data_IF_548686759828
#
_entry.id   IF_548686759828
#
_cell.length_a   1.000
_cell.length_b   1.000
_cell.length_c   1.000
_cell.angle_alpha   90.00
_cell.angle_beta   90.00
_cell.angle_gamma   90.00
#
_symmetry.space_group_name_H-M   'P 1'
#
loop_
_entity.id
_entity.type
_entity.pdbx_description
1 polymer ?
#
# COMPACT_ATOMS: atom_id res chain seq x y z
N UNK A 1 18.63 -7.06 -17.41
CA UNK A 1 17.44 -6.10 -16.83
C UNK A 1 17.63 -6.90 -15.69
N UNK A 2 18.64 -5.91 -14.54
CA UNK A 2 18.29 -6.25 -13.14
C UNK A 2 17.43 -4.88 -12.61
N UNK A 3 16.35 -5.03 -11.86
CA UNK A 3 15.89 -4.38 -11.47
C UNK A 3 15.92 -4.86 -9.57
N UNK A 4 16.28 -3.70 -8.69
CA UNK A 4 16.08 -3.83 -7.79
C UNK A 4 15.40 -2.74 -6.52
N UNK A 5 14.69 -3.60 -5.37
CA UNK A 5 14.11 -2.30 -4.82
C UNK A 5 14.72 -1.87 -3.70
N UNK A 6 15.07 -0.54 -3.28
CA UNK A 6 16.24 -0.31 -2.18
C UNK A 6 15.24 1.35 -1.43
N UNK A 7 15.62 1.42 -0.34
CA UNK A 7 15.27 2.83 0.05
C UNK A 7 15.31 3.81 -0.93
N UNK A 8 14.82 4.85 -0.92
CA UNK A 8 13.92 6.24 -1.58
C UNK A 8 15.19 6.89 -0.95
N UNK A 9 16.34 7.54 -1.65
CA UNK A 9 17.36 8.95 -1.35
C UNK A 9 16.42 10.13 -1.68
N UNK A 10 17.57 11.20 -1.75
CA UNK A 10 17.14 12.46 -1.74
C UNK A 10 17.00 12.13 -3.36
N UNK A 11 18.33 12.00 -4.06
CA UNK A 11 18.42 11.88 -5.73
C UNK A 11 16.95 11.31 -6.22
N UNK A 12 16.40 10.28 -5.71
CA UNK A 12 15.16 9.69 -5.98
C UNK A 12 14.04 10.98 -6.21
N UNK A 13 13.94 12.68 -5.72
CA UNK A 13 13.14 13.42 -5.48
C UNK A 13 12.35 13.29 -7.28
N UNK A 14 13.22 13.77 -7.80
CA UNK A 14 12.82 14.15 -9.14
C UNK A 14 11.96 12.82 -10.39
N UNK A 15 12.83 11.48 -10.13
CA UNK A 15 11.67 10.11 -10.18
C UNK A 15 10.16 10.61 -9.62
N UNK A 16 10.21 10.16 -8.39
CA UNK A 16 9.18 10.26 -7.51
C UNK A 16 8.25 11.72 -8.21
N UNK A 17 8.27 12.74 -8.52
CA UNK A 17 8.03 13.79 -8.70
C UNK A 17 7.27 13.81 -10.07
N UNK A 18 8.09 12.88 -11.36
CA UNK A 18 7.27 12.53 -12.58
C UNK A 18 6.55 11.75 -12.59
N UNK A 19 6.59 10.48 -11.70
CA UNK A 19 5.83 9.29 -11.25
C UNK A 19 4.53 10.33 -10.86
N UNK A 20 4.35 11.10 -10.04
CA UNK A 20 3.25 11.45 -8.80
C UNK A 20 2.77 12.24 -10.15
N UNK A 21 3.37 12.89 -11.29
CA UNK A 21 2.24 13.28 -12.07
C UNK A 21 1.36 12.49 -13.09
N UNK A 22 2.25 11.70 -13.08
CA UNK A 22 0.72 10.36 -13.84
C UNK A 22 -0.09 9.54 -13.22
N UNK A 23 0.04 9.72 -11.68
CA UNK A 23 -1.21 9.28 -10.62
C UNK A 23 -2.48 9.32 -11.50
N UNK A 24 -2.90 11.05 -11.76
CA UNK A 24 -4.27 10.99 -12.34
C UNK A 24 -5.46 11.10 -11.18
N UNK A 25 -4.29 12.04 -10.52
CA UNK A 25 -5.56 12.74 -9.13
C UNK A 25 -5.87 11.73 -8.10
N UNK A 26 -6.07 11.62 -7.38
CA UNK A 26 -7.03 10.77 -6.01
C UNK A 26 -5.75 9.75 -5.60
N UNK A 27 -4.50 10.19 -5.76
CA UNK A 27 -3.17 9.50 -5.16
C UNK A 27 -2.56 10.54 -4.32
N UNK A 28 -3.22 10.77 -2.59
CA UNK A 28 -2.65 11.57 -1.64
C UNK A 28 -1.30 10.81 -0.98
N UNK A 29 -1.19 9.94 -1.37
CA UNK A 29 0.75 9.16 -1.26
C UNK A 29 1.38 9.60 -1.91
N UNK A 30 1.09 10.00 -3.05
CA UNK A 30 2.77 10.41 -4.33
C UNK A 30 1.95 11.66 -4.73
N UNK A 31 2.29 12.69 -4.45
CA UNK A 31 0.97 14.23 -4.56
C UNK A 31 2.41 14.51 -5.57
N UNK A 32 1.94 15.66 -6.73
CA UNK A 32 2.99 16.18 -7.82
C UNK A 32 3.03 17.70 -7.14
N UNK A 33 3.69 17.41 -5.39
CA UNK A 33 4.33 18.49 -4.99
C UNK A 33 5.80 18.07 -4.32
N UNK A 34 6.70 18.79 -4.77
CA UNK A 34 8.11 18.44 -4.32
C UNK A 34 8.59 18.66 -2.96
N UNK A 35 7.56 20.11 -2.56
CA UNK A 35 7.98 19.97 -1.25
C UNK A 35 7.43 18.97 -0.29
N UNK A 36 6.20 18.65 -0.52
CA UNK A 36 5.28 17.07 0.40
C UNK A 36 6.25 15.90 -0.01
N UNK A 37 6.35 15.75 -1.12
CA UNK A 37 7.65 14.69 -1.37
C UNK A 37 8.69 14.63 -0.90
N UNK A 38 9.74 15.91 -1.05
CA UNK A 38 11.02 15.75 0.16
C UNK A 38 10.79 15.56 1.69
N UNK A 39 9.45 16.06 1.95
CA UNK A 39 9.06 16.68 3.78
C UNK A 39 9.05 14.27 3.92
N UNK A 40 8.28 13.79 2.83
CA UNK A 40 8.52 12.25 3.07
C UNK A 40 9.62 11.84 2.64
N UNK A 41 10.32 12.08 2.21
CA UNK A 41 12.06 12.07 2.25
C UNK A 41 12.28 11.63 3.40
N UNK A 42 12.62 12.76 3.58
CA UNK A 42 13.29 12.96 5.43
C UNK A 42 12.75 12.42 6.16
N UNK A 43 11.35 12.48 6.20
CA UNK A 43 10.23 11.12 7.20
C UNK A 43 11.08 9.71 6.90
N UNK A 44 11.21 9.74 5.94
CA UNK A 44 11.56 8.17 5.83
C UNK A 44 13.10 8.07 5.94
N UNK A 45 13.84 9.32 5.93
CA UNK A 45 15.43 8.84 6.42
C UNK A 45 15.31 9.15 7.48
N UNK A 46 14.66 9.67 8.79
CA UNK A 46 14.35 9.47 9.99
C UNK A 46 14.10 7.98 10.41
N UNK A 47 12.89 7.62 9.54
CA UNK A 47 12.46 6.04 10.35
C UNK A 47 13.96 4.75 9.77
N UNK A 48 14.57 5.07 8.87
CA UNK A 48 15.97 4.04 8.23
C UNK A 48 16.85 4.48 9.67
N UNK A 49 16.75 5.60 10.37
CA UNK A 49 18.15 6.07 10.79
C UNK A 49 17.89 5.63 12.31
N UNK A 50 16.46 5.50 12.29
CA UNK A 50 16.13 5.02 13.76
C UNK A 50 16.24 3.77 14.32
N UNK A 51 17.20 3.63 15.71
CA UNK A 51 17.55 2.32 16.00
C UNK A 51 16.96 1.69 16.82
N UNK A 52 15.76 2.52 17.30
CA UNK A 52 14.62 2.00 18.47
C UNK A 52 13.61 0.68 17.58
N UNK A 53 13.39 0.05 18.32
CA UNK A 53 12.48 -0.92 17.66
C UNK A 53 10.99 -0.82 17.96
N UNK A 54 10.60 -0.15 18.70
CA UNK A 54 9.43 0.30 18.97
C UNK A 54 8.27 0.62 18.21
N UNK A 55 7.45 0.51 18.31
CA UNK A 55 6.09 1.14 17.23
C UNK A 55 6.23 2.36 17.13
N UNK A 56 6.49 3.21 16.46
CA UNK A 56 6.23 4.94 16.47
C UNK A 56 5.68 4.79 14.86
N UNK A 57 4.86 6.13 14.79
CA UNK A 57 4.72 6.50 13.92
C UNK A 57 5.43 7.00 12.67
N UNK A 58 5.79 5.98 11.75
CA UNK A 58 6.92 6.23 10.66
C UNK A 58 6.51 5.86 9.51
N UNK A 59 7.28 6.43 8.36
CA UNK A 59 7.35 6.24 6.97
C UNK A 59 8.42 5.82 6.40
N UNK A 60 8.34 4.59 5.82
CA UNK A 60 9.23 3.89 5.07
C UNK A 60 9.23 4.48 3.64
N UNK A 61 9.64 4.84 2.61
CA UNK A 61 9.81 4.82 1.08
C UNK A 61 10.52 4.09 0.60
N UNK A 62 10.52 3.25 -0.29
CA UNK A 62 11.39 1.99 -1.57
C UNK A 62 10.73 2.67 -2.76
N UNK A 63 11.96 2.47 -3.56
CA UNK A 63 12.19 2.88 -5.33
C UNK A 63 12.37 1.44 -5.88
N UNK A 64 11.47 0.97 -7.00
CA UNK A 64 12.26 0.27 -7.87
C UNK A 64 13.00 0.81 -8.65
N UNK A 65 14.25 0.55 -8.76
CA UNK A 65 15.19 0.98 -9.44
C UNK A 65 15.62 -0.21 -11.01
N UNK A 66 15.99 0.23 -11.76
CA UNK A 66 16.84 -0.33 -12.77
C UNK A 66 18.25 0.06 -12.51
N UNK A 67 19.03 -1.33 -12.08
CA UNK A 67 20.05 -1.10 -11.75
C UNK A 67 21.20 -0.79 -13.17
N UNK A 68 21.10 -0.79 -13.94
CA UNK A 68 21.79 -0.87 -15.83
C UNK A 68 21.60 0.79 -15.73
N UNK A 69 20.61 1.90 -15.70
CA UNK A 69 20.59 2.82 -16.15
C UNK A 69 20.24 3.94 -15.18
N UNK A 70 20.20 3.46 -13.41
CA UNK A 70 19.77 4.04 -12.39
C UNK A 70 18.83 4.66 -12.13
N UNK A 71 17.88 4.30 -13.21
CA UNK A 71 16.51 5.07 -13.44
C UNK A 71 15.19 4.33 -12.12
N UNK A 72 14.49 5.41 -11.83
CA UNK A 72 13.71 4.82 -10.44
C UNK A 72 12.29 4.67 -11.45
N UNK A 73 11.92 3.22 -11.84
CA UNK A 73 10.66 3.52 -12.16
C UNK A 73 9.11 2.84 -11.55
N UNK A 74 9.72 2.73 -10.27
CA UNK A 74 8.29 2.47 -9.26
C UNK A 74 8.67 2.72 -8.21
N UNK A 75 7.75 3.45 -6.88
CA UNK A 75 7.71 3.39 -5.38
C UNK A 75 6.44 3.04 -4.87
N UNK A 76 6.89 2.39 -3.60
CA UNK A 76 6.01 1.74 -2.70
C UNK A 76 6.22 2.21 -0.92
N UNK A 77 5.39 2.61 -0.61
CA UNK A 77 5.19 2.69 0.75
C UNK A 77 4.55 2.14 1.96
N UNK A 78 5.22 2.03 3.40
CA UNK A 78 5.43 1.26 4.02
C UNK A 78 4.90 2.53 5.58
N UNK A 79 3.56 2.57 5.97
CA UNK A 79 3.60 2.86 7.75
C UNK A 79 3.61 2.14 8.55
N UNK A 80 4.30 2.06 9.73
CA UNK A 80 4.40 1.17 10.70
C UNK A 80 3.23 1.36 11.36
N UNK A 81 2.66 3.13 11.45
CA UNK A 81 1.40 2.74 12.64
C UNK A 81 0.64 4.30 12.42
N UNK A 82 -0.95 3.82 11.87
CA UNK A 82 -1.71 5.17 11.09
C UNK A 82 -2.40 5.57 12.65
N UNK A 83 -2.72 7.14 12.07
CA UNK A 83 -3.89 7.40 12.88
C UNK A 83 -3.03 8.20 14.24
N UNK A 84 -1.81 8.01 14.10
CA UNK A 84 -1.30 8.91 15.36
C UNK A 84 -1.35 10.04 15.24
N UNK A 85 -0.37 11.34 14.33
CA UNK A 85 -0.84 12.55 14.18
C UNK A 85 -2.12 13.01 13.67
N UNK A 86 -2.79 12.41 12.79
CA UNK A 86 -4.09 12.38 12.45
C UNK A 86 -4.96 11.66 12.92
N UNK A 87 -6.44 11.45 13.18
CA UNK A 87 -6.70 10.18 12.87
C UNK A 87 -7.55 9.50 11.60
N UNK A 88 -7.30 8.22 11.75
CA UNK A 88 -7.43 7.64 10.37
C UNK A 88 -8.56 7.06 10.36
N UNK A 89 -9.48 8.06 9.48
CA UNK A 89 -10.91 7.73 9.37
C UNK A 89 -11.42 7.21 8.58
N UNK A 90 -12.13 5.73 8.43
CA UNK A 90 -13.46 5.30 7.39
C UNK A 90 -14.46 5.47 7.53
N UNK A 91 -15.24 5.05 6.23
CA UNK A 91 -16.48 4.70 6.60
C UNK A 91 -16.26 3.10 6.90
N UNK A 92 -17.16 2.66 7.70
CA UNK A 92 -17.68 0.99 8.01
C UNK A 92 -19.16 0.78 7.46
N UNK A 93 -19.19 -0.21 6.89
CA UNK A 93 -20.52 -0.85 6.51
C UNK A 93 -21.33 -1.42 6.96
N UNK A 94 -22.12 -1.45 7.89
CA UNK A 94 -22.72 -2.29 8.76
C UNK A 94 -24.15 -2.54 7.85
N UNK A 95 -24.45 -3.48 8.75
CA UNK A 95 -26.50 -3.71 8.52
C UNK A 95 -27.18 -3.49 9.85
N UNK A 96 -28.28 -2.41 9.38
CA UNK A 96 -28.81 -2.63 10.59
C UNK A 96 -30.12 -3.30 10.30
N UNK A 97 -30.74 -4.39 11.20
CA UNK A 97 -31.94 -4.57 11.09
C UNK A 97 -33.53 -4.77 11.68
N UNK A 98 -34.18 -4.37 11.53
CA UNK A 98 -35.77 -3.83 12.36
C UNK A 98 -36.69 -4.28 12.01
N UNK A 99 -37.25 -4.96 12.93
CA UNK A 99 -38.60 -5.79 12.62
C UNK A 99 -40.10 -4.82 12.51
N UNK A 100 -40.77 -4.56 11.44
CA UNK A 100 -41.98 -3.90 12.09
C UNK A 100 -43.49 -4.96 12.14
N UNK A 101 -43.84 -5.30 13.50
CA UNK A 101 -44.75 -6.11 14.06
C UNK A 101 -46.19 -5.62 13.02
N UNK A 102 -46.65 -4.58 12.89
CA UNK A 102 -47.78 -4.02 12.19
C UNK A 102 -47.42 -3.91 10.83
N UNK A 103 -46.62 -4.11 9.97
CA UNK A 103 -46.04 -4.39 8.77
C UNK A 103 -45.87 -6.04 8.29
N UNK A 104 -45.77 -6.73 9.27
CA UNK A 104 -45.47 -7.90 9.42
C UNK A 104 -43.89 -8.41 8.22
N UNK A 105 -42.88 -7.29 8.93
CA UNK A 105 -41.70 -7.76 8.12
C UNK A 105 -40.67 -6.88 8.39
N UNK A 106 -39.46 -7.83 8.26
CA UNK A 106 -37.76 -7.45 8.41
C UNK A 106 -37.59 -6.65 7.84
N UNK A 107 -37.39 -5.47 7.92
CA UNK A 107 -36.06 -4.52 6.96
C UNK A 107 -34.53 -4.79 7.42
N UNK A 108 -33.83 -4.93 6.43
CA UNK A 108 -32.32 -4.97 6.74
C UNK A 108 -32.06 -3.32 5.85
N UNK A 109 -31.34 -2.64 6.45
CA UNK A 109 -30.51 -1.74 5.69
C UNK A 109 -29.68 -1.53 6.01
N UNK A 110 -28.49 -1.17 4.91
CA UNK A 110 -26.86 -0.87 5.19
C UNK A 110 -26.55 0.32 5.46
N UNK A 111 -25.90 0.56 6.20
CA UNK A 111 -25.05 2.26 6.90
C UNK A 111 -23.69 2.40 6.22
N UNK A 112 -23.48 3.65 6.02
CA UNK A 112 -21.78 4.26 6.40
C UNK A 112 -21.80 4.65 7.82
N UNK A 113 -20.80 4.35 8.60
CA UNK A 113 -20.72 4.67 9.71
C UNK A 113 -19.17 4.96 10.07
N UNK A 114 -19.35 6.36 9.92
CA UNK A 114 -18.00 7.28 10.18
C UNK A 114 -17.31 6.67 11.81
N UNK A 115 -15.96 5.78 11.29
CA UNK A 115 -15.13 5.17 12.99
C UNK A 115 -13.73 5.55 12.53
N UNK A 116 -12.39 5.15 13.29
CA UNK A 116 -11.44 5.31 13.52
C UNK A 116 -11.15 3.75 14.33
N UNK A 117 -11.44 3.04 13.94
CA UNK A 117 -11.33 1.47 13.95
C UNK A 117 -9.86 1.38 13.70
N UNK A 118 -9.63 1.88 12.83
CA UNK A 118 -8.26 1.19 11.98
C UNK A 118 -7.28 1.92 12.58
N UNK A 119 -6.64 2.85 13.45
CA UNK A 119 -6.03 3.62 14.53
C UNK A 119 -5.04 2.49 14.49
N UNK A 120 -3.64 2.86 15.06
CA UNK A 120 -2.57 1.90 15.24
C UNK A 120 -2.03 0.55 14.62
N UNK A 121 -2.95 0.62 13.30
CA UNK A 121 -2.55 -0.26 12.35
C UNK A 121 -0.78 -0.09 11.46
N UNK A 122 -0.85 -1.04 10.76
CA UNK A 122 0.58 -0.69 9.69
C UNK A 122 -0.22 -0.70 8.49
N UNK A 123 0.29 0.10 7.54
CA UNK A 123 -0.36 0.33 6.02
C UNK A 123 0.65 -0.02 5.02
N UNK A 124 0.29 -0.40 4.23
CA UNK A 124 1.32 -0.85 3.01
C UNK A 124 0.29 0.45 1.28
N UNK A 125 0.82 1.16 1.59
CA UNK A 125 0.55 2.27 0.96
C UNK A 125 1.37 2.92 -0.66
N UNK A 126 0.88 3.81 -1.41
CA UNK A 126 1.67 4.34 -2.41
C UNK A 126 2.44 3.99 -3.36
N UNK A 127 1.99 2.72 -3.41
CA UNK A 127 2.09 1.45 -4.55
C UNK A 127 1.84 2.56 -6.14
N UNK A 128 2.94 2.47 -6.93
CA UNK A 128 2.64 3.14 -8.00
C UNK A 128 4.16 2.29 -9.09
N UNK A 129 3.37 1.65 -10.24
CA UNK A 129 4.33 1.79 -10.97
C UNK A 129 4.44 2.29 -12.35
N UNK A 130 5.63 2.57 -13.14
CA UNK A 130 5.35 3.66 -14.22
C UNK A 130 5.19 2.83 -15.79
N UNK A 131 3.94 3.14 -16.09
CA UNK A 131 3.10 2.40 -16.81
C UNK A 131 4.23 1.89 -17.90
N UNK A 132 5.22 2.51 -18.60
CA UNK A 132 6.35 1.27 -19.37
C UNK A 132 6.61 0.36 -18.32
N UNK A 133 6.82 0.19 -17.79
CA UNK A 133 7.13 -1.21 -16.96
C UNK A 133 6.12 -2.05 -16.34
N UNK A 134 4.95 -2.09 -16.41
CA UNK A 134 3.76 -2.54 -16.05
C UNK A 134 3.89 -4.14 -16.43
N UNK A 135 4.59 -4.40 -17.60
CA UNK A 135 4.84 -5.77 -18.02
C UNK A 135 5.91 -6.60 -16.85
N UNK A 136 6.34 -7.92 -17.19
CA UNK A 136 7.34 -8.31 -16.15
C UNK A 136 7.09 -9.35 -15.26
N UNK A 137 5.85 -8.44 -14.18
CA UNK A 137 6.17 -8.75 -12.81
C UNK A 137 6.72 -7.66 -12.04
N UNK A 138 7.39 -6.50 -12.14
CA UNK A 138 7.82 -5.35 -11.50
C UNK A 138 6.82 -4.88 -10.23
N UNK A 139 5.83 -5.07 -10.73
CA UNK A 139 4.60 -4.97 -9.78
C UNK A 139 4.26 -5.80 -8.70
N UNK A 140 4.52 -6.89 -8.59
CA UNK A 140 4.53 -8.20 -7.86
C UNK A 140 6.27 -7.87 -6.72
N UNK A 141 7.21 -7.71 -7.37
CA UNK A 141 8.01 -7.54 -6.88
C UNK A 141 7.91 -6.62 -5.86
N UNK A 142 7.45 -4.85 -6.56
CA UNK A 142 7.29 -3.72 -5.74
C UNK A 142 6.18 -3.72 -4.57
N UNK A 143 5.29 -4.93 -4.81
CA UNK A 143 4.15 -4.87 -3.53
C UNK A 143 5.16 -6.18 -2.66
N UNK A 144 5.57 -7.12 -3.23
CA UNK A 144 5.82 -8.16 -2.24
C UNK A 144 7.31 -7.68 -1.44
N UNK A 145 7.84 -6.95 -1.76
CA UNK A 145 9.08 -6.55 -0.85
C UNK A 145 8.50 -5.59 -0.29
N UNK A 146 7.51 -4.82 0.07
CA UNK A 146 7.27 -4.34 1.09
C UNK A 146 6.87 -5.55 2.44
N UNK A 147 6.38 -6.94 1.99
CA UNK A 147 6.16 -7.68 2.68
C UNK A 147 7.85 -8.04 3.52
N UNK A 148 8.18 -8.17 2.53
CA UNK A 148 9.76 -8.94 3.15
C UNK A 148 10.95 -8.17 3.97
N UNK A 149 10.24 -6.61 3.83
CA UNK A 149 10.70 -5.81 5.14
C UNK A 149 10.22 -5.80 5.75
N UNK A 150 8.91 -6.13 6.04
CA UNK A 150 8.24 -6.08 7.70
C UNK A 150 8.49 -7.44 7.83
N UNK A 151 8.76 -8.28 7.17
CA UNK A 151 9.40 -9.65 8.16
C UNK A 151 10.58 -9.19 8.51
N UNK A 152 11.31 -8.88 8.03
CA UNK A 152 13.15 -8.67 8.36
C UNK A 152 13.07 -7.81 9.79
N UNK A 153 11.90 -6.66 9.49
CA UNK A 153 11.92 -5.65 10.96
C UNK A 153 10.64 -5.71 11.72
N UNK A 154 10.05 -7.08 11.91
CA UNK A 154 8.98 -7.16 12.40
C UNK A 154 8.06 -6.27 13.86
N UNK A 155 9.13 -6.34 14.48
CA UNK A 155 8.96 -5.42 15.51
C UNK A 155 8.39 -4.34 15.55
N UNK A 156 9.10 -3.46 14.53
CA UNK A 156 8.79 -1.97 14.25
C UNK A 156 7.19 -1.87 14.01
N UNK A 157 5.83 -3.33 13.43
CA UNK A 157 4.98 -3.22 12.62
C UNK A 157 4.18 -3.85 13.57
N UNK A 158 2.70 -3.04 13.31
CA UNK A 158 1.72 -2.86 14.28
C UNK A 158 0.82 -5.09 13.66
N UNK A 159 0.48 -5.51 14.71
CA UNK A 159 -0.36 -6.74 14.43
C UNK A 159 -1.25 -6.81 13.60
N UNK A 160 -2.13 -5.79 12.95
CA UNK A 160 -2.90 -5.61 11.78
C UNK A 160 -1.87 -5.03 10.80
N UNK A 161 -2.30 -4.86 9.83
CA UNK A 161 -1.80 -4.31 8.48
C UNK A 161 -3.42 -3.83 7.21
N UNK A 162 -2.67 -3.30 6.85
CA UNK A 162 -4.06 -2.27 6.25
C UNK A 162 -3.33 -2.12 4.68
N UNK A 163 -4.52 -1.85 3.14
CA UNK A 163 -4.22 -1.54 2.54
C UNK A 163 -5.31 -0.34 1.73
N UNK A 164 -5.21 0.97 1.58
CA UNK A 164 -6.53 1.31 1.18
C UNK A 164 -6.61 1.30 -0.29
N UNK A 165 -7.48 0.88 -1.33
CA UNK A 165 -7.37 1.10 -2.94
C UNK A 165 -8.28 2.71 -2.91
N UNK A 166 -7.93 2.97 -4.07
CA UNK A 166 -8.48 4.35 -5.07
C UNK A 166 -9.89 4.03 -4.94
N UNK A 167 -10.60 4.44 -4.90
CA UNK A 167 -12.33 4.56 -5.27
C UNK A 167 -12.48 4.63 -6.86
N UNK A 168 -13.50 4.36 -7.42
CA UNK A 168 -14.05 4.34 -8.84
C UNK A 168 -13.83 6.44 -8.82
N UNK A 169 -13.52 7.01 -9.79
CA UNK A 169 -12.72 8.00 -10.37
C UNK A 169 -13.22 7.77 -11.81
N UNK A 170 -14.14 8.71 -12.64
CA UNK A 170 -14.23 8.55 -14.01
C UNK A 170 -13.17 9.20 -14.49
N UNK A 171 -13.41 9.25 -16.03
CA UNK A 171 -12.53 9.86 -16.94
C UNK A 171 -12.80 11.39 -16.46
N UNK A 172 -13.77 12.35 -16.49
CA UNK A 172 -14.08 13.72 -15.61
C UNK A 172 -12.77 14.03 -14.77
N UNK A 173 -12.55 12.80 -13.83
CA UNK A 173 -12.15 13.36 -12.32
C UNK A 173 -13.05 13.35 -11.19
N UNK A 174 -14.20 13.06 -11.93
CA UNK A 174 -15.42 12.92 -10.50
C UNK A 174 -15.01 11.57 -9.89
N UNK A 175 -15.62 11.76 -8.40
CA UNK A 175 -15.78 10.67 -8.05
C UNK A 175 -17.13 10.23 -7.89
N UNK A 176 -18.26 9.60 -7.98
CA UNK A 176 -19.84 9.26 -7.94
C UNK A 176 -19.72 8.73 -6.54
N UNK A 177 -19.01 8.40 -5.58
CA UNK A 177 -19.24 8.25 -3.79
C UNK A 177 -19.13 9.82 -3.22
N UNK A 178 -17.96 10.79 -3.74
CA UNK A 178 -17.80 12.39 -3.11
C UNK A 178 -19.17 13.03 -4.04
N UNK A 179 -19.79 12.53 -4.81
CA UNK A 179 -20.75 13.64 -6.10
C UNK A 179 -22.42 13.00 -4.49
N UNK A 180 -22.30 12.28 -4.25
CA UNK A 180 -23.52 11.49 -3.89
C UNK A 180 -23.42 11.50 -2.46
N UNK A 181 -22.34 11.86 -1.66
CA UNK A 181 -21.97 12.17 -0.06
C UNK A 181 -21.26 13.65 0.39
N UNK A 182 -19.82 13.65 -0.12
CA UNK A 182 -19.43 14.33 0.64
C UNK A 182 -19.25 15.96 -0.31
N UNK A 183 -19.47 15.93 -0.96
CA UNK A 183 -19.93 16.89 -1.87
C UNK A 183 -21.09 17.97 -1.79
N UNK A 184 -21.80 16.99 -1.31
CA UNK A 184 -23.32 18.13 -0.81
C UNK A 184 -22.65 18.68 0.27
N UNK A 185 -21.91 18.70 1.67
CA UNK A 185 -21.41 18.94 2.14
C UNK A 185 -20.32 20.26 2.42
N UNK A 186 -19.30 20.06 1.32
CA UNK A 186 -18.45 20.74 1.16
C UNK A 186 -18.56 21.87 0.03
N UNK A 187 -19.58 21.35 -0.84
CA UNK A 187 -19.69 22.50 -2.13
C UNK A 187 -19.00 22.70 -2.98
N UNK A 188 -18.15 21.77 -2.99
CA UNK A 188 -16.90 21.64 -3.90
C UNK A 188 -16.42 20.65 -4.73
N UNK A 189 -16.21 19.99 -6.00
CA UNK A 189 -16.14 18.79 -6.64
C UNK A 189 -14.73 18.38 -5.77
N UNK A 190 -15.01 16.73 -7.04
CA UNK A 190 -13.90 16.13 -6.13
C UNK A 190 -12.67 16.45 -6.41
N UNK A 191 -12.06 17.14 -7.55
CA UNK A 191 -11.10 17.57 -8.00
C UNK A 191 -10.30 18.78 -7.28
N UNK A 192 -11.03 19.64 -6.95
CA UNK A 192 -11.12 20.61 -5.80
C UNK A 192 -10.68 20.03 -4.27
N UNK A 193 -11.50 19.22 -4.02
CA UNK A 193 -10.84 18.63 -2.66
C UNK A 193 -9.98 17.46 -2.82
N UNK A 194 -9.53 16.96 -3.76
CA UNK A 194 -7.98 16.19 -3.93
C UNK A 194 -6.83 17.07 -4.15
N UNK A 195 -7.08 17.79 -4.66
CA UNK A 195 -6.04 18.91 -4.81
C UNK A 195 -5.61 19.68 -3.36
N UNK A 196 -7.02 19.89 -2.98
CA UNK A 196 -7.00 20.78 -1.24
C UNK A 196 -6.00 20.05 -0.40
N UNK A 197 -6.74 18.53 -0.40
CA UNK A 197 -6.19 17.71 0.46
C UNK A 197 -4.71 17.60 0.47
N UNK A 198 -4.24 17.07 -0.97
CA UNK A 198 -2.59 16.78 -1.43
C UNK A 198 -1.71 18.10 -0.88
N UNK A 199 -2.58 19.63 -0.67
CA UNK A 199 -1.75 20.50 -0.41
C UNK A 199 -1.44 20.70 0.80
N UNK A 200 -2.95 20.27 1.89
CA UNK A 200 -3.15 21.35 3.04
C UNK A 200 -3.19 20.20 4.34
N UNK A 201 -2.93 18.89 3.40
CA UNK A 201 -3.40 17.80 4.44
C UNK A 201 -4.76 17.43 4.44
N UNK A 202 -5.19 16.26 5.26
CA UNK A 202 -6.36 15.37 4.94
C UNK A 202 -7.36 15.60 6.24
N UNK A 203 -7.23 16.29 6.86
CA UNK A 203 -7.61 16.76 8.21
C UNK A 203 -8.87 17.90 8.35
N UNK A 204 -8.92 18.83 7.45
CA UNK A 204 -10.18 19.82 7.33
C UNK A 204 -11.27 18.77 6.83
N UNK A 205 -11.35 17.98 5.77
CA UNK A 205 -12.05 17.71 5.13
C UNK A 205 -12.61 16.00 6.27
N UNK A 206 -11.37 15.66 6.85
CA UNK A 206 -12.33 14.70 8.30
C UNK A 206 -13.49 15.68 8.92
N UNK A 207 -13.18 16.45 9.44
CA UNK A 207 -13.53 17.00 10.14
C UNK A 207 -14.74 17.76 10.25
N UNK A 208 -15.58 17.66 8.91
CA UNK A 208 -16.75 18.04 8.45
C UNK A 208 -17.37 16.73 7.85
N UNK A 209 -16.84 15.76 8.34
CA UNK A 209 -17.92 14.48 7.39
C UNK A 209 -18.75 14.32 8.22
N UNK A 210 -20.16 13.38 7.59
CA UNK A 210 -21.28 13.53 8.72
C UNK A 210 -20.95 12.43 9.96
N UNK A 211 -21.36 12.65 11.22
CA UNK A 211 -20.48 12.01 12.37
C UNK A 211 -21.78 11.19 12.64
N UNK A 212 -22.63 10.94 11.98
CA UNK A 212 -24.23 10.31 12.10
C UNK A 212 -24.14 8.97 11.00
N UNK A 213 -24.43 7.54 11.14
CA UNK A 213 -24.59 7.04 9.95
C UNK A 213 -25.15 7.30 9.14
N UNK A 214 -25.13 7.04 8.33
CA UNK A 214 -25.94 7.36 6.75
C UNK A 214 -26.51 5.80 6.35
N UNK A 215 -27.79 5.90 5.70
CA UNK A 215 -28.39 5.21 4.91
C UNK A 215 -27.79 5.10 3.71
N UNK A 216 -27.02 3.80 3.30
CA UNK A 216 -26.53 3.33 1.95
C UNK A 216 -27.98 4.51 0.81
N UNK A 217 -28.78 3.68 1.28
CA UNK A 217 -30.17 3.75 0.23
C UNK A 217 -30.84 5.18 0.25
N UNK A 218 -30.44 6.20 0.91
CA UNK A 218 -30.13 7.65 0.87
C UNK A 218 -29.24 8.53 -0.20
N UNK A 219 -28.27 7.61 -0.76
CA UNK A 219 -27.49 8.00 -1.85
C UNK A 219 -28.01 8.03 -3.57
N UNK A 220 -27.19 8.62 -3.89
CA UNK A 220 -27.76 8.23 -5.71
C UNK A 220 -27.49 6.67 -5.93
N UNK A 221 -28.30 6.09 -7.00
CA UNK A 221 -27.81 4.62 -7.19
C UNK A 221 -26.13 4.53 -7.56
N UNK A 222 -25.74 5.80 -8.03
CA UNK A 222 -24.25 5.58 -8.96
C UNK A 222 -23.54 6.10 -7.83
N UNK A 223 -23.92 7.03 -6.76
CA UNK A 223 -22.53 6.58 -5.69
C UNK A 223 -22.66 5.12 -4.61
N UNK A 224 -24.09 4.41 -4.65
CA UNK A 224 -24.16 3.54 -4.02
C UNK A 224 -23.52 2.16 -4.58
N UNK A 225 -23.26 1.99 -5.96
CA UNK A 225 -23.13 1.09 -6.80
C UNK A 225 -21.27 1.55 -6.64
N UNK A 226 -20.94 2.08 -6.26
CA UNK A 226 -18.97 1.99 -6.10
C UNK A 226 -18.49 1.75 -4.86
N UNK A 227 -19.46 2.04 -3.83
CA UNK A 227 -19.13 1.64 -2.65
C UNK A 227 -18.24 0.73 -2.22
N UNK A 228 -17.03 0.46 -1.60
CA UNK A 228 -16.02 -0.60 -1.80
C UNK A 228 -15.70 -1.25 -2.90
N UNK A 229 -15.37 -0.23 -4.25
CA UNK A 229 -15.28 -0.99 -5.43
C UNK A 229 -13.84 0.02 -6.01
N UNK A 230 -12.41 -0.72 -6.13
CA UNK A 230 -11.49 -0.38 -6.38
C UNK A 230 -11.90 0.38 -7.70
N UNK A 231 -10.61 1.72 -7.65
CA UNK A 231 -10.60 2.18 -9.51
C UNK A 231 -10.51 0.88 -10.07
N UNK A 232 -11.26 0.93 -12.06
CA UNK A 232 -10.91 -0.14 -12.68
C UNK A 232 -9.07 -0.23 -13.19
N UNK A 233 -8.54 0.40 -13.15
CA UNK A 233 -6.97 0.36 -12.69
C UNK A 233 -6.34 -0.48 -11.50
N UNK A 234 -6.90 -0.77 -10.24
CA UNK A 234 -6.59 -0.78 -8.63
C UNK A 234 -7.07 -2.30 -9.00
N UNK A 235 -7.81 -2.85 -9.67
CA UNK A 235 -8.23 -4.32 -9.47
C UNK A 235 -7.40 -5.34 -9.61
N UNK A 236 -6.60 -5.07 -10.63
CA UNK A 236 -4.95 -5.96 -10.24
C UNK A 236 -4.24 -5.42 -8.89
N UNK A 237 -3.94 -4.65 -7.98
CA UNK A 237 -3.90 -4.55 -6.89
C UNK A 237 -4.53 -4.91 -5.78
N UNK A 238 -5.76 -5.00 -5.84
CA UNK A 238 -6.70 -5.75 -4.81
C UNK A 238 -6.81 -7.33 -5.15
N UNK A 239 -6.28 -7.63 -6.22
CA UNK A 239 -5.75 -9.13 -6.66
C UNK A 239 -5.33 -9.79 -5.59
N UNK A 240 -3.74 -9.08 -6.02
CA UNK A 240 -2.17 -8.82 -5.32
C UNK A 240 -2.67 -8.96 -3.89
N UNK A 241 -3.58 -8.15 -3.30
CA UNK A 241 -3.61 -7.61 -1.53
C UNK A 241 -4.46 -9.69 -1.19
N UNK A 242 -5.56 -9.93 -1.96
CA UNK A 242 -6.25 -10.93 -1.95
C UNK A 242 -5.28 -12.50 -1.83
N UNK A 243 -4.28 -12.29 -3.39
CA UNK A 243 -3.50 -13.65 -2.72
C UNK A 243 -2.72 -13.98 -1.68
N UNK A 244 -2.06 -12.24 -0.79
CA UNK A 244 -1.61 -12.11 0.01
C UNK A 244 -2.14 -12.37 1.44
N UNK A 245 -3.18 -12.74 1.56
CA UNK A 245 -4.58 -13.09 2.56
C UNK A 245 -5.19 -11.99 3.44
N UNK A 246 -4.85 -10.26 2.44
CA UNK A 246 -5.82 -9.86 2.62
C UNK A 246 -7.23 -9.79 2.60
N UNK A 247 -8.17 -8.85 3.23
CA UNK A 247 -9.49 -9.38 3.08
C UNK A 247 -10.44 -7.94 2.83
N UNK A 248 -11.58 -7.59 2.37
CA UNK A 248 -12.23 -6.39 2.42
C UNK A 248 -12.81 -6.89 3.40
N UNK A 249 -12.98 -6.11 5.09
CA UNK A 249 -13.34 -6.34 5.82
C UNK A 249 -14.84 -5.18 6.43
N UNK A 250 -15.09 -4.91 5.38
CA UNK A 250 -16.28 -3.33 4.98
C UNK A 250 -15.70 -2.01 5.63
N UNK A 251 -14.67 -2.15 5.43
CA UNK A 251 -14.11 -0.46 5.64
C UNK A 251 -13.76 0.16 4.29
N UNK A 252 -14.62 1.18 3.99
CA UNK A 252 -13.98 2.11 2.74
C UNK A 252 -13.48 3.92 3.20
N UNK A 253 -12.73 3.87 2.03
CA UNK A 253 -12.59 5.52 2.37
C UNK A 253 -13.76 6.65 2.00
N UNK A 254 -13.48 7.68 2.92
CA UNK A 254 -14.44 8.59 3.11
C UNK A 254 -14.55 9.32 2.06
N UNK A 255 -13.31 9.57 1.01
CA UNK A 255 -13.61 10.43 0.09
C UNK A 255 -14.51 9.50 -1.14
N UNK A 256 -13.68 8.78 -1.65
CA UNK A 256 -13.83 8.39 -3.22
C UNK A 256 -14.91 6.90 -2.65
N UNK A 257 -14.82 6.23 -1.65
CA UNK A 257 -15.49 5.17 -1.33
C UNK A 257 -14.99 4.10 -1.60
N UNK A 258 -13.45 3.92 -2.24
CA UNK A 258 -12.78 3.19 -2.39
C UNK A 258 -12.37 1.90 -1.19
N UNK A 259 -12.27 0.41 -1.35
CA UNK A 259 -12.24 -0.16 -0.17
C UNK A 259 -10.68 -0.43 0.48
N UNK A 260 -11.09 -0.58 1.81
CA UNK A 260 -9.71 -0.90 2.59
C UNK A 260 -9.74 -2.42 3.08
N UNK A 261 -8.38 -3.21 2.53
CA UNK A 261 -7.97 -4.10 2.78
C UNK A 261 -7.28 -4.48 3.48
N UNK A 262 -7.59 -5.68 4.75
CA UNK A 262 -7.28 -5.62 5.91
C UNK A 262 -6.21 -7.24 5.92
N UNK A 263 -5.34 -7.48 7.06
CA UNK A 263 -5.05 -8.69 7.61
C UNK A 263 -4.51 -8.56 8.70
N UNK A 264 -4.46 -9.51 9.41
CA UNK A 264 -3.16 -9.95 10.71
C UNK A 264 -1.63 -9.86 10.08
N UNK A 265 -1.16 -9.51 10.07
CA UNK A 265 0.40 -8.74 9.67
C UNK A 265 1.27 -10.29 9.88
N UNK A 266 1.39 -11.02 10.64
CA UNK A 266 1.43 -12.59 10.36
C UNK A 266 1.24 -13.35 9.94
N UNK A 267 0.29 -13.07 9.17
CA UNK A 267 -0.94 -14.10 8.06
C UNK A 267 -0.55 -13.53 6.66
N UNK A 268 0.09 -12.62 6.47
CA UNK A 268 0.53 -12.08 5.50
C UNK A 268 1.16 -13.12 4.45
N UNK A 269 1.01 -13.69 3.62
CA UNK A 269 1.47 -15.07 3.34
C UNK A 269 3.09 -14.66 2.77
N UNK A 270 3.25 -13.70 2.13
CA UNK A 270 4.84 -13.31 2.07
C UNK A 270 5.59 -13.19 3.08
N UNK A 271 4.69 -12.84 4.66
CA UNK A 271 5.38 -12.81 5.54
C UNK A 271 5.25 -14.14 6.59
N UNK A 272 4.45 -14.70 6.62
CA UNK A 272 4.44 -16.04 7.14
C UNK A 272 5.21 -17.23 6.43
N UNK A 273 5.67 -16.68 5.05
CA UNK A 273 6.08 -18.00 4.13
C UNK A 273 7.84 -17.36 3.94
N UNK A 274 8.31 -16.28 4.30
CA UNK A 274 9.56 -15.94 3.79
C UNK A 274 10.64 -16.81 4.77
N UNK A 275 11.57 -16.97 4.50
CA UNK A 275 12.42 -17.89 5.23
C UNK A 275 14.10 -17.31 5.11
N UNK A 276 14.76 -17.08 6.14
CA UNK A 276 16.28 -16.80 6.57
C UNK A 276 16.97 -17.97 5.71
N UNK A 277 18.31 -17.88 4.83
CA UNK A 277 19.03 -18.61 4.42
C UNK A 277 20.15 -18.15 4.21
N UNK A 278 21.34 -18.71 4.30
CA UNK A 278 22.69 -18.90 3.92
C UNK A 278 22.47 -19.12 2.42
N UNK A 279 23.51 -18.33 2.05
CA UNK A 279 23.65 -18.53 0.48
C UNK A 279 25.34 -19.77 0.40
N UNK A 280 25.57 -20.95 0.11
CA UNK A 280 26.32 -21.86 -0.45
C UNK A 280 26.79 -21.98 -1.28
N UNK A 281 25.95 -21.35 -2.54
CA UNK A 281 26.99 -21.30 -3.84
C UNK A 281 26.43 -20.53 -4.58
N UNK A 282 26.62 -19.37 -5.53
CA UNK A 282 26.12 -18.44 -6.75
C UNK A 282 26.61 -19.17 -7.87
N UNK A 283 25.59 -19.52 -8.80
CA UNK A 283 25.79 -20.10 -10.17
C UNK A 283 24.60 -19.79 -11.03
N UNK A 284 24.76 -20.53 -12.08
CA UNK A 284 23.76 -20.03 -13.27
C UNK A 284 22.54 -21.44 -12.95
N UNK A 285 22.73 -22.48 -12.65
CA UNK A 285 22.22 -23.58 -12.57
C UNK A 285 20.85 -23.67 -12.51
N UNK A 286 19.81 -22.57 -12.36
CA UNK A 286 18.60 -22.42 -12.04
C UNK A 286 17.77 -22.43 -10.96
N UNK A 287 16.96 -22.79 -10.56
CA UNK A 287 16.06 -22.82 -9.50
C UNK A 287 14.87 -22.24 -9.47
N UNK A 288 14.02 -22.28 -8.36
CA UNK A 288 12.51 -21.96 -8.09
C UNK A 288 12.68 -20.16 -8.20
N UNK A 289 12.00 -19.37 -8.54
CA UNK A 289 11.44 -18.37 -8.91
C UNK A 289 11.52 -17.41 -7.33
N UNK A 290 11.91 -16.95 -6.75
CA UNK A 290 11.54 -16.45 -5.71
C UNK A 290 11.65 -14.61 -5.61
N UNK A 291 11.36 -13.81 -5.10
CA UNK A 291 11.51 -12.78 -3.99
C UNK A 291 12.55 -12.96 -3.03
N UNK A 292 13.63 -12.02 -3.36
CA UNK A 292 15.48 -12.15 -2.32
C UNK A 292 15.83 -10.86 -2.15
N UNK A 293 15.77 -10.89 -0.58
CA UNK A 293 15.99 -9.63 0.29
C UNK A 293 17.10 -9.66 1.08
N UNK A 294 17.80 -8.46 1.07
CA UNK A 294 19.16 -8.64 2.27
C UNK A 294 19.04 -7.17 2.52
N UNK A 295 20.34 -6.50 3.32
CA UNK A 295 20.16 -5.78 4.22
C UNK A 295 19.29 -5.33 5.45
N UNK A 296 19.69 -4.30 5.69
CA UNK A 296 18.62 -3.97 7.11
C UNK A 296 18.61 -2.42 6.97
N UNK A 297 17.15 -1.87 7.03
CA UNK A 297 16.96 -0.91 7.38
C UNK A 297 17.35 -0.09 5.87
N UNK A 298 18.12 1.12 5.97
CA UNK A 298 18.62 1.68 5.09
C UNK A 298 19.15 1.38 4.20
N UNK A 299 19.91 -0.09 4.40
CA UNK A 299 20.71 -0.72 3.23
C UNK A 299 20.19 -2.23 2.69
N UNK A 300 18.26 -2.24 3.10
CA UNK A 300 17.64 -3.14 2.83
C UNK A 300 17.85 -3.37 0.73
N UNK A 301 17.48 -4.34 0.11
CA UNK A 301 17.46 -4.47 -0.98
C UNK A 301 16.63 -5.79 -1.54
N UNK A 302 15.90 -6.10 -2.37
CA UNK A 302 14.85 -6.80 -2.83
C UNK A 302 15.00 -6.72 -4.04
N UNK A 303 15.20 -8.27 -4.94
CA UNK A 303 15.14 -8.27 -6.48
C UNK A 303 14.38 -10.40 -6.57
N UNK A 304 13.96 -9.74 -7.71
CA UNK A 304 13.89 -11.61 -8.75
C UNK A 304 14.89 -12.03 -8.41
N UNK A 305 15.11 -13.35 -8.23
CA UNK A 305 16.32 -14.44 -7.99
C UNK A 305 15.73 -15.87 -8.47
N UNK A 306 16.48 -17.27 -8.93
CA UNK A 306 16.08 -18.31 -8.81
C UNK A 306 17.21 -18.80 -7.32
N UNK A 307 16.09 -19.46 -6.57
CA UNK A 307 16.74 -20.00 -5.55
C UNK A 307 16.45 -21.89 -5.19
N UNK A 308 17.35 -21.95 -5.12
CA UNK A 308 17.38 -23.65 -4.87
C UNK A 308 18.25 -24.36 -3.79
N UNK A 309 17.45 -25.22 -3.05
CA UNK A 309 17.54 -25.77 -1.89
C UNK A 309 18.84 -26.61 -1.78
N UNK A 310 19.67 -26.08 -0.97
CA UNK A 310 21.03 -27.25 -0.84
C UNK A 310 21.10 -27.74 0.90
N UNK A 311 22.11 -28.21 0.89
CA UNK A 311 22.14 -29.07 2.22
C UNK A 311 22.67 -28.58 3.78
N UNK A 312 23.03 -27.06 3.43
CA UNK A 312 23.05 -26.26 4.28
C UNK A 312 22.83 -24.46 4.21
N UNK A 313 21.71 -24.62 3.19
CA UNK A 313 21.37 -23.11 2.65
C UNK A 313 20.76 -23.37 1.66
N UNK A 314 21.16 -22.60 0.66
CA UNK A 314 20.44 -22.17 -0.71
C UNK A 314 21.69 -21.91 -1.61
N UNK A 315 21.59 -22.20 -2.94
CA UNK A 315 22.22 -21.66 -4.30
C UNK A 315 21.14 -20.26 -4.78
N UNK A 316 22.04 -19.38 -5.31
CA UNK A 316 21.60 -18.23 -5.54
C UNK A 316 21.47 -18.02 -7.25
N UNK A 317 21.01 -17.43 -8.16
CA UNK A 317 21.21 -17.12 -9.22
C UNK A 317 22.61 -15.97 -8.90
N UNK A 318 23.32 -16.00 -9.87
CA UNK A 318 24.48 -15.40 -9.91
C UNK A 318 24.01 -13.52 -10.08
N UNK A 319 22.70 -13.42 -11.19
CA UNK A 319 22.22 -11.90 -11.92
C UNK A 319 21.84 -11.77 -9.83
N UNK A 320 20.89 -12.29 -9.21
CA UNK A 320 19.99 -11.94 -8.06
C UNK A 320 21.51 -11.57 -6.92
N UNK A 321 22.11 -12.18 -6.79
CA UNK A 321 23.31 -11.92 -5.97
C UNK A 321 24.01 -10.65 -6.12
N UNK A 322 24.71 -10.33 -7.73
CA UNK A 322 25.14 -9.13 -8.34
C UNK A 322 24.22 -8.13 -7.81
N UNK A 323 23.10 -8.15 -8.28
CA UNK A 323 21.89 -6.90 -8.06
C UNK A 323 21.72 -7.07 -6.29
N UNK A 324 22.20 -7.45 -5.77
CA UNK A 324 21.48 -7.87 -4.23
C UNK A 324 23.21 -7.23 -3.23
N UNK A 325 23.99 -7.35 -3.77
CA UNK A 325 25.57 -7.00 -3.92
C UNK A 325 25.97 -8.24 -2.71
N UNK A 326 25.68 -9.32 -2.74
CA UNK A 326 25.95 -10.59 -1.76
C UNK A 326 26.84 -11.73 -2.30
N UNK A 327 27.47 -12.19 -1.92
CA UNK A 327 28.16 -13.41 -1.99
C UNK A 327 27.87 -14.76 -0.99
N UNK A 328 29.04 -15.70 -1.72
CA UNK A 328 28.61 -17.33 -0.40
C UNK A 328 28.59 -16.55 0.97
N UNK A 329 28.19 -17.34 1.53
CA UNK A 329 28.15 -16.83 3.53
C UNK A 329 27.45 -15.68 3.50
N UNK A 330 26.96 -14.72 2.63
CA UNK A 330 25.85 -14.01 3.46
C UNK A 330 24.64 -14.58 3.69
N UNK A 331 23.59 -14.05 4.22
CA UNK A 331 22.25 -14.27 4.84
C UNK A 331 21.79 -13.64 3.72
N UNK A 332 20.66 -14.35 3.42
CA UNK A 332 19.18 -13.50 2.73
C UNK A 332 17.66 -14.45 3.49
N UNK A 333 16.87 -12.89 3.54
CA UNK A 333 15.59 -13.47 3.17
C UNK A 333 15.14 -13.93 2.08
N UNK A 334 13.96 -15.03 1.79
CA UNK A 334 13.61 -15.18 0.68
C UNK A 334 12.30 -15.74 0.79
N UNK A 335 11.24 -15.40 -0.28
CA UNK A 335 10.06 -15.92 -0.31
C UNK A 335 9.58 -16.91 -2.29
N UNK A 336 9.10 -17.58 -2.27
CA UNK A 336 8.64 -17.88 -3.55
C UNK A 336 7.66 -16.97 -4.48
N UNK A 337 7.73 -16.93 -5.86
CA UNK A 337 7.40 -15.57 -6.25
C UNK A 337 5.79 -16.24 -6.79
N UNK A 338 5.52 -17.23 -6.72
CA UNK A 338 3.72 -17.49 -7.13
C UNK A 338 3.49 -18.40 -5.58
#
# INVERSE_FOLDING_TARGET
MSHRIRAATDDDLQHLYEMAKLTGGGFTNLPPDRRALKAKLDRSHEAFARRDEAIEDELFVLVLEDVESGDVRGTCQIFTRVGQRHPFYSYRLGTLTQASKELGRTFRAEMLTLTTDLEGASEVGGLFLHPGERAGGLGLLLARARYLFIAMHRKRFADRILAELRGVIDEAGGSPFWDGLAGRFFGMNFQDADQFNATNGHQFIADLMPKHPIYTAMLSDHARAVIGLPHPSGRAAMRMLENEGFAYENYCDIFDGGPTMTARTDAVRSIREARESRIVAVDRDGGAEALVACGHMADFRCTFGLVREAADGIALSAEAAATLNVGEDDRVMHVGRL
#
